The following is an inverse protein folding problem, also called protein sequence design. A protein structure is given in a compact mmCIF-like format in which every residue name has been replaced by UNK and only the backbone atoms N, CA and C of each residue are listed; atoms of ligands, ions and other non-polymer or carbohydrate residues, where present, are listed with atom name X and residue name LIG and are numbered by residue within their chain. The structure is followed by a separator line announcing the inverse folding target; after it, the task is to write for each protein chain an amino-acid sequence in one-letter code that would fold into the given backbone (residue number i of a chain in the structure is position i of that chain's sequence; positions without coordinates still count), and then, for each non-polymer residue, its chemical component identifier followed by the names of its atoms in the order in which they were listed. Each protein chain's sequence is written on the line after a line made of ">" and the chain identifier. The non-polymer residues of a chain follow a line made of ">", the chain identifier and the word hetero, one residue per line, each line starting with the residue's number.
data_IF_342033488886
#
_entry.id   IF_342033488886
#
_cell.length_a   1.000
_cell.length_b   1.000
_cell.length_c   1.000
_cell.angle_alpha   90.00
_cell.angle_beta   90.00
_cell.angle_gamma   90.00
#
_symmetry.space_group_name_H-M   'P 1'
#
loop_
_entity.id
_entity.type
_entity.pdbx_description
1 polymer ?
#
# COMPACT_ATOMS: atom_id res chain seq x y z
N UNK A 1 8.17 -24.01 14.39
CA UNK A 1 7.48 -23.31 14.95
C UNK A 1 8.18 -21.24 15.03
N UNK A 2 8.95 -21.48 15.34
CA UNK A 2 10.14 -19.95 15.02
C UNK A 2 9.51 -19.23 13.85
N UNK A 3 9.85 -19.79 12.57
CA UNK A 3 9.21 -19.07 11.46
C UNK A 3 7.85 -18.60 11.85
N UNK A 4 6.88 -19.18 12.24
CA UNK A 4 5.80 -19.60 11.92
C UNK A 4 4.96 -18.08 12.99
N UNK A 5 5.83 -18.58 14.19
CA UNK A 5 5.43 -17.24 15.32
C UNK A 5 5.90 -15.67 14.64
N UNK A 6 7.16 -15.67 14.06
CA UNK A 6 7.82 -14.20 13.37
C UNK A 6 6.94 -14.23 12.32
N UNK A 7 6.19 -14.59 11.46
CA UNK A 7 5.31 -14.90 10.35
C UNK A 7 4.17 -13.89 11.31
N UNK A 8 3.60 -15.13 11.99
CA UNK A 8 2.20 -14.01 12.94
C UNK A 8 2.54 -12.92 13.84
N UNK A 9 4.03 -12.96 14.07
CA UNK A 9 4.26 -11.58 14.94
C UNK A 9 4.01 -10.35 13.94
N UNK A 10 4.82 -10.24 12.25
CA UNK A 10 4.82 -9.31 11.08
C UNK A 10 3.22 -8.90 10.62
N UNK A 11 2.18 -10.09 10.93
CA UNK A 11 1.10 -9.99 10.36
C UNK A 11 -0.13 -9.92 11.23
N UNK A 12 0.09 -10.07 12.75
CA UNK A 12 -0.55 -9.19 13.55
C UNK A 12 -0.32 -8.13 13.99
N UNK A 13 1.22 -7.29 14.09
CA UNK A 13 1.33 -6.10 14.22
C UNK A 13 0.89 -5.45 13.07
N UNK A 14 0.68 -5.77 12.07
CA UNK A 14 -0.39 -5.11 10.83
C UNK A 14 -1.36 -4.85 10.50
N UNK A 15 -2.37 -5.83 11.06
CA UNK A 15 -3.48 -5.76 11.69
C UNK A 15 -4.04 -4.76 12.30
N UNK A 16 -3.08 -4.91 13.29
CA UNK A 16 -3.03 -4.24 14.59
C UNK A 16 -3.01 -2.44 14.42
N UNK A 17 -2.13 -2.63 13.56
CA UNK A 17 -1.65 -0.77 12.76
C UNK A 17 -2.81 -0.64 11.59
N UNK A 18 -3.66 -1.43 11.47
CA UNK A 18 -4.55 -1.19 10.34
C UNK A 18 -5.65 -0.35 10.56
N UNK A 19 -6.28 -2.01 12.19
CA UNK A 19 -7.28 -1.57 12.72
C UNK A 19 -7.42 -0.05 13.54
N UNK A 20 -6.34 0.01 13.90
CA UNK A 20 -5.70 1.38 14.96
C UNK A 20 -6.29 2.40 13.69
N UNK A 21 -5.42 2.68 12.90
CA UNK A 21 -6.04 3.71 11.15
C UNK A 21 -7.44 4.04 11.33
N UNK A 22 -8.00 2.77 11.12
CA UNK A 22 -9.25 2.82 10.65
C UNK A 22 -10.37 3.50 12.13
N UNK A 23 -9.92 2.95 13.11
CA UNK A 23 -10.66 3.22 14.68
C UNK A 23 -10.46 4.76 15.03
N UNK A 24 -8.77 5.10 14.31
CA UNK A 24 -9.06 6.49 15.27
C UNK A 24 -8.99 7.70 13.98
N UNK A 25 -9.90 7.32 12.93
CA UNK A 25 -10.83 8.35 12.33
C UNK A 25 -12.20 8.17 11.97
N UNK A 26 -13.16 8.40 12.77
CA UNK A 26 -14.42 7.93 12.53
C UNK A 26 -15.34 8.82 11.52
N UNK A 27 -16.02 8.73 10.65
CA UNK A 27 -16.39 8.91 9.32
C UNK A 27 -15.02 9.29 8.40
N UNK A 28 -14.47 9.02 8.29
CA UNK A 28 -13.19 9.29 7.06
C UNK A 28 -12.85 7.80 6.48
N UNK A 29 -12.11 7.77 5.54
CA UNK A 29 -11.93 6.58 4.64
C UNK A 29 -10.38 7.35 5.16
N UNK A 30 -9.28 6.63 5.63
CA UNK A 30 -8.07 6.20 6.34
C UNK A 30 -7.42 6.11 5.01
N UNK A 31 -6.23 6.44 4.80
CA UNK A 31 -5.42 6.01 2.90
C UNK A 31 -3.69 6.01 3.82
N UNK A 32 -3.24 4.52 3.64
CA UNK A 32 -1.94 5.16 4.19
C UNK A 32 -1.04 5.51 3.09
N UNK A 33 -0.54 6.65 3.70
CA UNK A 33 1.03 7.38 3.30
C UNK A 33 1.95 6.64 3.35
N UNK A 34 3.34 7.13 2.81
CA UNK A 34 4.46 6.42 2.89
C UNK A 34 4.75 6.26 4.06
N UNK A 35 4.93 7.72 4.56
CA UNK A 35 5.30 8.00 6.36
C UNK A 35 4.86 6.08 7.08
N UNK A 36 3.56 5.77 6.70
CA UNK A 36 2.90 4.62 7.39
C UNK A 36 3.50 3.10 6.91
N UNK A 37 4.14 3.68 5.56
CA UNK A 37 5.13 2.41 5.61
C UNK A 37 6.26 1.75 5.60
N UNK A 38 6.52 3.24 6.06
CA UNK A 38 8.42 3.18 7.09
C UNK A 38 8.02 2.89 8.85
N UNK A 39 6.79 3.50 9.08
CA UNK A 39 6.65 3.32 10.46
C UNK A 39 6.05 2.04 10.51
N UNK A 40 5.79 1.33 9.67
CA UNK A 40 5.12 -0.63 9.66
C UNK A 40 6.13 -1.37 9.76
N UNK A 41 7.31 -0.54 8.80
CA UNK A 41 8.84 -1.30 8.64
C UNK A 41 9.66 -1.25 9.79
N UNK A 42 9.38 0.17 10.49
CA UNK A 42 10.07 0.31 12.11
C UNK A 42 9.67 -0.59 12.65
N UNK A 43 8.15 -0.82 13.28
CA UNK A 43 7.69 -1.66 13.50
C UNK A 43 7.83 -3.25 14.05
N UNK A 44 7.79 -3.79 12.84
CA UNK A 44 8.13 -4.84 12.05
C UNK A 44 9.39 -5.50 12.79
N UNK A 45 10.62 -4.32 12.41
CA UNK A 45 11.57 -4.56 12.92
C UNK A 45 12.04 -4.52 14.24
N UNK A 46 11.09 -3.35 15.19
CA UNK A 46 11.28 -3.42 16.35
C UNK A 46 10.58 -4.98 17.08
N UNK A 47 9.82 -5.44 16.40
CA UNK A 47 9.04 -6.47 16.99
C UNK A 47 9.85 -7.78 17.00
N UNK A 48 10.53 -8.04 15.62
CA UNK A 48 11.38 -9.10 15.83
C UNK A 48 12.96 -8.98 16.36
N UNK A 49 12.92 -7.82 17.01
CA UNK A 49 14.41 -7.60 17.47
C UNK A 49 14.08 -7.78 19.17
N UNK A 50 12.34 -7.02 19.35
CA UNK A 50 12.79 -7.51 21.11
C UNK A 50 11.34 -8.96 21.07
N UNK A 51 11.43 -9.82 20.56
CA UNK A 51 11.19 -10.95 20.71
C UNK A 51 11.70 -12.09 21.29
N UNK A 52 12.71 -11.87 21.32
CA UNK A 52 13.78 -13.16 22.11
C UNK A 52 13.49 -12.68 23.37
N UNK A 53 13.43 -11.63 24.07
CA UNK A 53 13.20 -10.75 25.49
C UNK A 53 11.90 -10.85 26.00
N UNK A 54 10.86 -10.59 25.09
CA UNK A 54 9.68 -10.77 25.52
C UNK A 54 8.69 -12.10 25.33
N UNK A 55 9.45 -13.06 24.61
CA UNK A 55 8.62 -14.16 24.26
C UNK A 55 7.89 -14.66 23.65
N UNK A 56 7.18 -15.70 23.15
CA UNK A 56 6.53 -15.88 21.75
C UNK A 56 5.11 -14.99 21.75
N UNK A 57 4.63 -15.30 22.96
CA UNK A 57 3.05 -14.73 22.89
C UNK A 57 3.03 -13.43 23.47
N UNK A 58 3.52 -13.11 24.21
CA UNK A 58 3.15 -11.32 25.63
C UNK A 58 3.83 -10.65 24.17
N UNK A 59 4.89 -11.25 23.01
CA UNK A 59 5.42 -10.51 22.22
C UNK A 59 4.26 -10.09 20.92
N UNK A 60 3.40 -10.71 20.75
CA UNK A 60 2.82 -10.66 19.68
C UNK A 60 1.21 -9.87 20.24
N UNK A 61 1.02 -9.64 21.49
CA UNK A 61 0.13 -9.27 22.43
C UNK A 61 0.13 -7.65 22.38
N UNK A 62 1.66 -7.11 22.64
CA UNK A 62 2.37 -6.19 23.06
C UNK A 62 2.57 -5.66 21.83
N UNK A 63 3.09 -6.14 20.93
CA UNK A 63 2.96 -5.38 19.32
C UNK A 63 1.84 -4.86 18.51
N UNK A 64 0.83 -6.23 18.56
CA UNK A 64 -0.43 -6.06 18.56
C UNK A 64 -1.33 -4.39 18.81
N UNK A 65 -1.06 -4.51 20.01
CA UNK A 65 -1.65 -3.44 20.85
C UNK A 65 -0.78 -1.65 20.66
N UNK A 66 0.89 -1.73 20.27
CA UNK A 66 1.67 -1.24 19.94
C UNK A 66 1.00 -0.55 18.31
N UNK A 67 1.15 -1.11 17.68
CA UNK A 67 0.56 -0.72 16.17
C UNK A 67 -0.78 -0.29 16.36
N UNK A 68 -1.92 -0.77 17.00
CA UNK A 68 -2.89 -0.52 17.44
C UNK A 68 -2.97 1.25 17.74
N UNK A 69 -2.21 1.68 18.77
CA UNK A 69 -2.29 2.86 19.26
C UNK A 69 -1.49 3.45 18.28
N UNK A 70 -0.59 3.17 18.11
CA UNK A 70 0.42 4.24 16.84
C UNK A 70 -0.34 4.54 15.64
N UNK A 71 -0.94 3.65 15.03
CA UNK A 71 -2.14 3.39 13.89
C UNK A 71 -3.10 4.42 14.25
N UNK A 72 -3.72 4.64 15.14
CA UNK A 72 -5.30 5.63 15.79
C UNK A 72 -4.12 6.72 16.13
N UNK A 73 -3.18 6.91 16.84
CA UNK A 73 -2.51 8.41 16.96
C UNK A 73 -2.34 8.96 15.78
N UNK A 74 -1.53 8.49 14.57
CA UNK A 74 -1.13 8.84 13.99
C UNK A 74 -2.18 9.17 12.54
N UNK A 75 -3.38 8.34 12.20
CA UNK A 75 -4.73 8.82 11.76
C UNK A 75 -5.04 9.71 12.39
N UNK A 76 -5.71 10.17 13.72
CA UNK A 76 -6.10 11.22 14.57
C UNK A 76 -5.27 12.01 14.88
N UNK A 77 -3.97 12.21 14.38
CA UNK A 77 -3.51 13.36 14.21
C UNK A 77 -3.33 13.96 12.72
N UNK A 78 -3.80 13.29 11.81
CA UNK A 78 -3.80 13.71 9.68
C UNK A 78 -5.30 13.17 9.56
N UNK A 79 -6.23 13.36 10.77
CA UNK A 79 -8.03 13.49 10.51
C UNK A 79 -7.98 14.56 9.72
N UNK A 80 -7.37 15.90 8.94
CA UNK A 80 -7.88 16.54 8.56
C UNK A 80 -7.15 16.04 6.92
N UNK A 81 -6.60 15.47 6.19
CA UNK A 81 -6.04 15.20 5.62
C UNK A 81 -7.18 13.68 4.29
N UNK A 82 -8.06 13.14 4.82
CA UNK A 82 -8.79 12.38 4.96
C UNK A 82 -10.33 13.18 4.67
N UNK A 83 -10.62 12.32 3.34
CA UNK A 83 -11.75 12.25 2.55
C UNK A 83 -12.83 11.87 3.47
N UNK A 84 -14.12 12.89 3.43
CA UNK A 84 -15.71 12.12 4.33
C UNK A 84 -15.55 10.94 3.74
N UNK A 85 -15.84 9.99 4.41
CA UNK A 85 -16.75 8.69 4.31
C UNK A 85 -17.99 8.97 4.10
N UNK A 86 -19.23 8.43 2.70
CA UNK A 86 -20.01 8.61 2.28
C UNK A 86 -20.64 8.23 3.70
N UNK A 87 -21.72 8.27 4.01
CA UNK A 87 -22.94 8.01 5.03
C UNK A 87 -23.46 6.90 4.53
N UNK A 88 -23.49 5.70 5.06
CA UNK A 88 -24.32 4.58 4.84
C UNK A 88 -25.66 4.67 5.24
N UNK A 89 -27.14 4.63 4.93
CA UNK A 89 -28.07 4.60 4.79
C UNK A 89 -28.77 4.00 6.40
N UNK A 90 -29.27 4.76 7.08
CA UNK A 90 -29.55 4.05 8.19
C UNK A 90 -30.28 2.74 8.65
N UNK A 91 -29.50 1.67 8.63
CA UNK A 91 -29.82 -0.05 9.16
C UNK A 91 -30.82 -0.01 9.86
N UNK A 92 -32.27 -0.20 9.45
CA UNK A 92 -33.56 -0.13 9.98
C UNK A 92 -33.42 -2.20 10.18
N UNK A 93 -33.56 -2.17 11.98
CA UNK A 93 -33.45 -3.62 11.86
C UNK A 93 -32.73 -3.81 13.30
N UNK A 94 -32.92 -5.12 13.90
CA UNK A 94 -32.36 -5.46 15.20
C UNK A 94 -30.59 -5.09 15.65
N UNK A 95 -30.82 -5.04 17.21
CA UNK A 95 -29.03 -4.83 17.39
C UNK A 95 -28.32 -5.75 16.65
N UNK A 96 -28.20 -7.15 16.58
CA UNK A 96 -27.50 -7.41 15.64
C UNK A 96 -27.23 -7.86 14.39
N UNK A 97 -28.06 -7.08 13.89
CA UNK A 97 -27.99 -6.52 12.02
C UNK A 97 -26.93 -5.25 12.08
N UNK A 98 -27.60 -4.15 13.04
CA UNK A 98 -26.52 -3.08 13.16
C UNK A 98 -25.07 -3.12 13.50
N UNK A 99 -24.78 -4.13 14.29
CA UNK A 99 -23.39 -4.50 14.44
C UNK A 99 -22.94 -5.23 13.43
N UNK A 100 -23.69 -6.20 12.86
CA UNK A 100 -22.67 -7.06 11.81
C UNK A 100 -23.05 -5.70 10.71
N UNK A 101 -23.23 -4.93 10.10
CA UNK A 101 -23.39 -3.65 9.49
C UNK A 101 -22.11 -2.88 9.54
N UNK A 102 -21.96 -2.63 10.90
CA UNK A 102 -21.01 -1.87 11.39
C UNK A 102 -19.81 -2.68 10.99
N UNK A 103 -19.70 -4.01 11.96
CA UNK A 103 -18.81 -5.04 11.42
C UNK A 103 -18.06 -5.10 10.44
N UNK A 104 -19.03 -4.66 9.28
CA UNK A 104 -18.74 -5.13 7.31
C UNK A 104 -18.16 -4.16 7.14
N UNK A 105 -18.47 -2.71 7.43
CA UNK A 105 -18.27 -1.34 7.30
C UNK A 105 -16.61 -1.21 7.65
N UNK A 106 -16.25 -1.50 9.23
CA UNK A 106 -15.31 -1.74 9.71
C UNK A 106 -14.24 -2.72 8.75
N UNK A 107 -14.20 -3.88 8.64
CA UNK A 107 -13.93 -5.17 7.97
C UNK A 107 -13.02 -4.59 6.46
N UNK A 108 -14.30 -3.95 5.72
CA UNK A 108 -14.46 -3.30 4.17
C UNK A 108 -13.14 -2.36 4.48
N UNK A 109 -12.93 -1.08 5.24
CA UNK A 109 -12.25 -0.14 5.54
C UNK A 109 -10.75 -0.50 6.17
N UNK A 110 -10.38 -1.72 6.27
CA UNK A 110 -9.74 -2.15 7.14
C UNK A 110 -8.91 -3.23 6.70
N UNK A 111 -10.15 -3.93 5.29
CA UNK A 111 -8.93 -4.26 4.27
C UNK A 111 -8.55 -3.57 2.77
N UNK A 112 -9.15 -2.68 3.11
CA UNK A 112 -8.66 -1.51 1.92
C UNK A 112 -7.31 -0.43 2.45
N UNK A 113 -7.21 -0.58 3.47
CA UNK A 113 -6.29 0.27 4.45
C UNK A 113 -5.11 -1.09 3.83
N UNK A 114 -5.22 -2.73 4.58
CA UNK A 114 -4.48 -3.53 4.48
C UNK A 114 -3.95 -3.50 3.21
N UNK A 115 -4.78 -3.96 1.99
CA UNK A 115 -4.05 -3.83 0.67
C UNK A 115 -3.67 -2.91 -0.02
N UNK A 116 -3.76 -1.87 0.50
CA UNK A 116 -2.91 -0.94 0.00
C UNK A 116 -1.43 -0.73 0.24
N UNK A 117 -1.13 -0.71 1.55
CA UNK A 117 0.01 -1.40 2.29
C UNK A 117 0.41 -2.39 1.47
N UNK A 118 -0.26 -3.65 1.47
CA UNK A 118 0.87 -4.51 1.26
C UNK A 118 1.02 -4.87 -0.79
N UNK A 119 0.03 -3.78 -1.23
CA UNK A 119 0.36 -3.32 -2.69
C UNK A 119 2.07 -2.55 -2.77
N UNK A 120 1.52 -1.67 -1.88
CA UNK A 120 2.51 -0.84 -1.65
C UNK A 120 4.19 -1.52 -1.42
N UNK A 121 4.04 -2.82 -0.48
CA UNK A 121 4.94 -2.91 -0.20
C UNK A 121 5.39 -4.15 -1.43
N UNK A 122 4.89 -4.46 -2.15
CA UNK A 122 5.03 -5.06 -3.18
C UNK A 122 5.55 -4.55 -4.30
N UNK A 123 5.06 -3.11 -4.82
CA UNK A 123 5.64 -2.34 -5.42
C UNK A 123 7.11 -1.93 -5.38
N UNK A 124 7.36 -1.62 -4.34
CA UNK A 124 8.27 -1.42 -3.48
C UNK A 124 9.98 -2.39 -3.25
N UNK A 125 9.23 -3.22 -3.05
CA UNK A 125 10.29 -4.49 -2.98
C UNK A 125 10.27 -5.10 -4.15
N UNK A 126 9.21 -5.42 -5.25
CA UNK A 126 9.51 -6.48 -6.69
C UNK A 126 9.63 -5.63 -7.84
N UNK A 127 8.10 -4.74 -8.14
CA UNK A 127 8.40 -4.23 -8.80
C UNK A 127 9.10 -3.15 -9.02
N UNK A 128 9.59 -2.22 -8.13
CA UNK A 128 10.49 -0.92 -8.61
C UNK A 128 11.83 -1.63 -8.92
N UNK A 129 12.71 -2.23 -8.15
CA UNK A 129 13.78 -2.64 -8.47
C UNK A 129 13.70 -3.44 -9.70
N UNK A 130 12.90 -4.25 -10.04
CA UNK A 130 12.59 -4.43 -11.65
C UNK A 130 12.19 -3.43 -12.63
N UNK A 131 11.70 -2.78 -12.67
CA UNK A 131 11.99 -1.45 -13.20
C UNK A 131 13.09 -0.64 -13.30
N UNK A 132 13.65 -0.66 -11.89
CA UNK A 132 15.15 0.21 -12.24
C UNK A 132 15.90 -0.58 -13.13
N UNK A 133 15.93 -1.70 -12.71
CA UNK A 133 16.86 -2.93 -13.75
C UNK A 133 16.60 -2.75 -15.24
N UNK A 134 15.39 -2.84 -15.44
CA UNK A 134 14.72 -2.82 -17.03
C UNK A 134 15.43 -1.50 -17.92
N UNK A 135 14.91 -0.13 -16.76
CA UNK A 135 15.34 1.08 -17.36
C UNK A 135 16.63 1.48 -17.45
N UNK A 136 17.87 1.02 -16.33
CA UNK A 136 19.08 0.92 -16.52
C UNK A 136 19.54 0.36 -17.06
N UNK A 137 19.61 -1.21 -17.41
CA UNK A 137 20.08 -1.73 -18.48
C UNK A 137 19.30 -1.32 -20.00
N UNK A 138 18.22 -1.27 -20.27
CA UNK A 138 17.33 -1.22 -21.65
C UNK A 138 18.05 0.27 -22.37
N UNK A 139 18.30 0.80 -23.31
CA UNK A 139 18.93 1.70 -23.61
C UNK A 139 17.13 2.34 -24.48
N UNK A 140 15.89 2.35 -24.07
CA UNK A 140 14.87 2.31 -24.96
C UNK A 140 14.95 3.88 -26.24
N UNK A 141 15.43 4.67 -25.37
CA UNK A 141 15.94 6.35 -26.25
C UNK A 141 16.83 5.87 -26.84
N UNK A 142 17.89 5.59 -26.70
CA UNK A 142 19.19 5.06 -27.38
C UNK A 142 20.23 6.42 -27.08
N UNK A 143 19.76 6.79 -25.69
CA UNK A 143 21.12 8.31 -25.17
C UNK A 143 22.32 7.92 -24.57
N UNK A 144 22.50 5.97 -24.85
CA UNK A 144 23.87 6.04 -24.39
C UNK A 144 24.57 5.76 -25.62
N UNK A 145 24.14 5.81 -26.39
CA UNK A 145 25.34 5.77 -27.61
C UNK A 145 26.13 7.43 -28.22
N UNK A 146 26.81 7.42 -27.00
CA UNK A 146 28.13 8.59 -27.17
C UNK A 146 28.61 8.40 -28.46
N UNK A 147 28.37 8.89 -29.60
CA UNK A 147 29.35 8.62 -31.11
C UNK A 147 28.37 8.33 -32.47
N UNK A 148 26.91 9.07 -32.45
CA UNK A 148 26.32 9.09 -33.30
C UNK A 148 26.24 10.69 -33.44
N UNK A 149 26.43 10.85 -34.70
CA UNK A 149 26.33 12.25 -35.46
C UNK A 149 25.19 13.11 -35.53
N UNK A 150 23.87 12.20 -34.76
CA UNK A 150 22.72 12.60 -35.36
C UNK A 150 22.31 11.77 -34.24
N UNK A 151 20.96 12.73 -33.46
CA UNK A 151 20.15 11.74 -32.33
C UNK A 151 18.55 11.53 -33.23
N UNK A 152 18.82 12.11 -34.43
CA UNK A 152 17.18 11.47 -35.31
C UNK A 152 17.26 10.69 -35.95
N UNK A 153 16.41 9.76 -35.37
CA UNK A 153 15.90 8.40 -35.75
C UNK A 153 15.48 8.26 -37.26
N UNK A 154 16.26 7.15 -38.27
CA UNK A 154 15.43 7.25 -39.28
C UNK A 154 13.54 7.20 -39.11
N UNK A 155 12.56 7.59 -39.75
CA UNK A 155 11.52 7.27 -39.57
C UNK A 155 11.10 6.21 -41.08
N UNK A 156 11.28 5.09 -40.73
CA UNK A 156 10.56 4.04 -41.95
C UNK A 156 9.08 4.73 -42.52
N UNK A 157 8.85 5.32 -43.65
CA UNK A 157 7.88 5.87 -44.03
C UNK A 157 8.39 4.84 -45.49
N UNK A 158 7.09 4.15 -45.86
CA UNK A 158 6.83 3.05 -46.81
C UNK A 158 6.94 4.07 -48.10
N UNK A 159 7.72 3.63 -49.25
CA UNK A 159 7.56 4.61 -50.21
C UNK A 159 6.74 4.72 -51.04
N UNK A 160 5.72 4.64 -50.66
CA UNK A 160 4.07 5.13 -51.13
C UNK A 160 2.78 4.69 -49.65
N UNK A 161 2.61 6.21 -49.36
CA UNK A 161 1.88 5.94 -48.23
C UNK A 161 0.76 6.29 -49.60
N UNK A 162 -0.61 5.05 -48.96
CA UNK A 162 -2.14 5.28 -49.80
C UNK A 162 -2.87 6.64 -49.24
N UNK A 163 -3.93 7.38 -49.93
CA UNK A 163 -4.69 8.52 -49.80
C UNK A 163 -5.11 7.89 -48.65
N UNK A 164 -5.79 6.40 -48.34
CA UNK A 164 -6.62 5.64 -47.47
C UNK A 164 -5.41 5.89 -46.03
N UNK A 165 -4.05 5.81 -46.24
CA UNK A 165 -3.58 5.60 -44.78
C UNK A 165 -3.13 6.92 -44.41
N UNK A 166 -3.29 8.18 -45.07
CA UNK A 166 -2.95 9.54 -44.96
C UNK A 166 -4.33 9.75 -43.97
N UNK A 167 -5.17 9.54 -44.30
CA UNK A 167 -6.40 9.93 -43.66
C UNK A 167 -6.61 9.50 -42.54
N UNK A 168 -5.82 8.32 -41.92
CA UNK A 168 -5.62 7.91 -40.28
C UNK A 168 -4.65 8.47 -39.55
N UNK A 169 -4.41 9.52 -39.94
CA UNK A 169 -3.35 10.28 -39.24
C UNK A 169 -4.35 11.29 -38.38
N UNK A 170 -5.52 11.48 -38.78
CA UNK A 170 -6.52 12.83 -37.99
C UNK A 170 -7.41 12.00 -37.21
#
# INVERSE_FOLDING_TARGET
>A
MEFVSGLALVLLTLVGYSSGAVLGVRHRTPVPNLMDLVIIIALWAGALVTRPVLGRWPALAVWLAAGLLVGAVLAYLRRAQYGRATAADPVQGSIFQRAWEAWKGFARRMGNYQSRVMMAYLYFTVVLPFGLAVTGLSDPLHIKRTGQSSTWQTKHVPVKPSVEEAGRQF
#
